data_IF_845475505600
#
_entry.id   IF_845475505600
#
_cell.length_a   1.000
_cell.length_b   1.000
_cell.length_c   1.000
_cell.angle_alpha   90.00
_cell.angle_beta   90.00
_cell.angle_gamma   90.00
#
_symmetry.space_group_name_H-M   'P 1'
#
loop_
_entity.id
_entity.type
_entity.pdbx_description
1 polymer ?
#
# COMPACT_ATOMS: atom_id res chain seq x y z
N UNK A 1 -25.61 17.37 -20.25
CA UNK A 1 -24.63 18.24 -21.73
C UNK A 1 -23.86 17.90 -20.87
N UNK A 2 -22.50 17.71 -21.86
CA UNK A 2 -21.21 17.27 -21.71
C UNK A 2 -20.75 17.94 -21.14
N UNK A 3 -19.50 18.32 -19.85
CA UNK A 3 -19.46 18.93 -18.88
C UNK A 3 -17.56 19.12 -19.14
N UNK A 4 -16.92 17.68 -19.13
CA UNK A 4 -15.89 17.65 -19.58
C UNK A 4 -15.33 16.58 -20.69
N UNK A 5 -13.80 17.23 -21.51
CA UNK A 5 -13.79 15.73 -22.44
C UNK A 5 -12.38 15.80 -22.23
N UNK A 6 -11.87 14.50 -21.26
CA UNK A 6 -10.60 14.43 -20.87
C UNK A 6 -9.61 12.99 -21.88
N UNK A 7 -8.83 14.22 -22.63
CA UNK A 7 -7.57 13.32 -23.76
C UNK A 7 -6.80 12.80 -22.27
N UNK A 8 -6.76 11.15 -22.79
CA UNK A 8 -6.25 10.19 -22.13
C UNK A 8 -4.58 9.76 -22.70
N UNK A 9 -3.89 10.23 -22.21
CA UNK A 9 -2.55 9.61 -22.96
C UNK A 9 -2.12 8.40 -22.11
N UNK A 10 -1.67 7.59 -22.51
CA UNK A 10 -0.84 6.43 -21.69
C UNK A 10 -0.16 6.52 -20.72
N UNK A 11 -0.11 6.33 -19.56
CA UNK A 11 0.93 6.83 -18.42
C UNK A 11 1.42 8.12 -18.12
N UNK A 12 -0.14 8.79 -17.98
CA UNK A 12 0.40 10.23 -17.87
C UNK A 12 -0.72 10.39 -16.70
N UNK A 13 -0.81 9.06 -15.81
CA UNK A 13 -1.68 9.67 -14.02
C UNK A 13 -3.47 9.29 -15.13
N UNK A 14 -4.29 9.14 -16.12
CA UNK A 14 -5.32 9.20 -16.67
C UNK A 14 -6.12 7.88 -16.01
N UNK A 15 -5.73 6.46 -15.58
CA UNK A 15 -6.18 5.57 -14.55
C UNK A 15 -6.40 6.18 -13.08
N UNK A 16 -5.66 7.01 -12.37
CA UNK A 16 -5.78 7.90 -11.28
C UNK A 16 -6.42 9.14 -11.62
N UNK A 17 -6.73 9.58 -12.53
CA UNK A 17 -7.86 10.45 -12.56
C UNK A 17 -9.38 10.16 -13.31
N UNK A 18 -9.16 8.79 -13.79
CA UNK A 18 -10.65 8.27 -13.93
C UNK A 18 -11.26 7.80 -12.68
N UNK A 19 -10.88 7.61 -12.28
CA UNK A 19 -11.30 6.98 -10.68
C UNK A 19 -11.76 8.61 -10.11
N UNK A 20 -11.28 9.72 -9.87
CA UNK A 20 -11.42 11.24 -9.62
C UNK A 20 -12.85 11.22 -10.18
N UNK A 21 -13.18 11.27 -11.79
CA UNK A 21 -14.07 11.51 -12.53
C UNK A 21 -15.28 10.56 -12.37
N UNK A 22 -15.18 9.36 -11.75
CA UNK A 22 -15.74 8.28 -11.89
C UNK A 22 -16.63 8.39 -10.02
N UNK A 23 -16.09 9.11 -9.07
CA UNK A 23 -15.90 9.33 -7.79
C UNK A 23 -16.78 10.61 -7.87
N UNK A 24 -16.86 11.94 -9.32
CA UNK A 24 -17.57 12.79 -9.01
C UNK A 24 -18.39 13.05 -9.58
N UNK A 25 -18.89 11.95 -10.94
CA UNK A 25 -19.79 12.20 -11.57
C UNK A 25 -20.41 10.65 -11.68
N UNK A 26 -20.54 9.68 -10.91
CA UNK A 26 -20.65 8.68 -10.88
C UNK A 26 -20.58 7.80 -11.99
N UNK A 27 -20.95 6.52 -11.98
CA UNK A 27 -20.20 5.19 -13.28
C UNK A 27 -20.89 5.78 -13.99
N UNK A 28 -22.54 6.08 -14.05
CA UNK A 28 -22.70 6.25 -15.45
C UNK A 28 -22.41 7.05 -16.02
N UNK A 29 -21.61 8.48 -15.37
CA UNK A 29 -21.31 10.42 -15.49
C UNK A 29 -20.66 10.30 -16.56
N UNK A 30 -19.33 8.34 -16.77
CA UNK A 30 -18.58 9.06 -17.26
C UNK A 30 -18.20 7.37 -18.35
N UNK A 31 -18.26 8.37 -19.39
CA UNK A 31 -18.33 7.14 -20.78
C UNK A 31 -16.81 7.00 -21.23
N UNK A 32 -16.01 6.09 -20.92
CA UNK A 32 -14.95 5.76 -21.19
C UNK A 32 -14.56 5.50 -22.92
N UNK A 33 -13.97 5.82 -23.81
CA UNK A 33 -13.72 5.72 -25.25
C UNK A 33 -12.15 4.79 -25.39
N UNK A 34 -12.05 3.84 -25.44
CA UNK A 34 -10.67 3.24 -25.41
C UNK A 34 -10.33 2.05 -26.26
N UNK A 35 -10.17 3.06 -27.86
CA UNK A 35 -10.41 2.12 -28.94
C UNK A 35 -8.62 0.71 -28.46
N UNK A 36 -8.63 -0.38 -29.14
CA UNK A 36 -9.32 -0.69 -29.90
C UNK A 36 -11.00 -1.63 -28.55
N UNK A 37 -10.50 -1.28 -27.71
CA UNK A 37 -11.44 -2.51 -27.05
C UNK A 37 -12.86 -1.92 -26.76
N UNK A 38 -13.15 -0.90 -26.50
CA UNK A 38 -13.87 0.30 -26.72
C UNK A 38 -14.15 1.47 -27.20
N UNK A 39 -14.82 1.53 -28.78
CA UNK A 39 -14.95 2.76 -29.50
C UNK A 39 -16.29 3.50 -29.64
N UNK A 40 -15.89 4.51 -29.48
CA UNK A 40 -17.19 5.44 -29.30
C UNK A 40 -17.40 6.40 -30.73
N UNK A 41 -18.56 6.14 -31.34
CA UNK A 41 -18.54 7.50 -32.24
C UNK A 41 -19.07 8.30 -32.02
N UNK A 42 -18.84 9.46 -31.91
CA UNK A 42 -19.53 11.09 -31.73
C UNK A 42 -20.61 10.79 -32.00
N UNK A 43 -21.97 10.93 -30.95
CA UNK A 43 -23.31 11.32 -31.31
C UNK A 43 -23.87 12.72 -30.23
N UNK A 44 -25.08 12.89 -30.80
CA UNK A 44 -25.47 14.30 -30.26
C UNK A 44 -27.28 14.32 -30.93
N UNK A 45 -28.13 14.59 -29.73
CA UNK A 45 -27.86 13.88 -28.50
C UNK A 45 -27.29 12.58 -27.95
N UNK A 46 -26.43 12.74 -27.08
CA UNK A 46 -25.68 11.61 -26.20
C UNK A 46 -26.57 11.44 -24.94
N UNK A 47 -26.72 9.98 -24.03
CA UNK A 47 -27.60 10.41 -22.89
C UNK A 47 -27.52 11.53 -21.53
N UNK A 48 -28.18 11.64 -21.37
CA UNK A 48 -28.33 12.72 -20.42
C UNK A 48 -27.65 12.40 -18.80
N UNK A 49 -27.38 11.44 -18.53
CA UNK A 49 -27.07 11.15 -17.66
C UNK A 49 -25.29 10.84 -17.66
N UNK A 50 -24.85 11.01 -19.06
CA UNK A 50 -23.42 11.07 -19.69
C UNK A 50 -23.00 12.57 -19.27
N UNK A 51 -21.93 13.00 -18.57
CA UNK A 51 -21.22 14.23 -18.21
C UNK A 51 -19.68 14.39 -18.77
N UNK A 52 -19.18 13.14 -19.02
CA UNK A 52 -17.52 13.33 -19.15
C UNK A 52 -17.28 12.38 -20.05
N UNK A 53 -16.38 12.52 -21.22
CA UNK A 53 -16.11 11.49 -22.12
C UNK A 53 -14.25 11.50 -21.72
N UNK A 54 -13.84 10.13 -21.73
CA UNK A 54 -12.37 9.95 -21.46
C UNK A 54 -11.74 8.76 -21.57
N UNK A 55 -10.68 8.89 -22.21
CA UNK A 55 -10.02 8.04 -23.01
C UNK A 55 -8.80 8.22 -23.89
N UNK A 56 -8.66 6.97 -24.98
CA UNK A 56 -7.44 7.02 -25.68
C UNK A 56 -8.19 7.72 -27.60
N UNK A 57 -8.18 9.21 -27.18
CA UNK A 57 -9.01 9.70 -28.81
C UNK A 57 -7.80 10.59 -29.31
N UNK A 58 -8.34 10.93 -30.28
CA UNK A 58 -7.58 12.36 -30.86
C UNK A 58 -8.33 13.22 -30.12
N UNK A 59 -7.95 14.40 -29.74
CA UNK A 59 -8.56 15.73 -28.93
C UNK A 59 -9.30 16.35 -30.18
N UNK A 60 -9.43 16.56 -30.81
CA UNK A 60 -10.53 16.89 -32.37
C UNK A 60 -12.00 16.02 -32.35
N UNK A 61 -11.96 14.85 -32.18
CA UNK A 61 -12.90 13.98 -32.03
C UNK A 61 -14.10 14.19 -31.71
N UNK A 62 -14.08 14.85 -30.62
CA UNK A 62 -15.80 15.65 -30.05
C UNK A 62 -15.63 16.94 -30.18
N UNK A 63 -15.28 17.22 -30.33
CA UNK A 63 -14.62 18.99 -31.05
C UNK A 63 -16.06 19.88 -31.68
N UNK A 64 -16.77 19.42 -32.75
CA UNK A 64 -17.64 20.09 -33.16
C UNK A 64 -19.21 19.36 -32.75
N UNK A 65 -18.82 18.14 -31.90
CA UNK A 65 -20.21 17.68 -31.43
C UNK A 65 -20.71 18.24 -29.65
N UNK A 66 -19.36 18.77 -29.15
CA UNK A 66 -19.81 19.91 -27.71
C UNK A 66 -18.79 20.36 -27.54
N UNK A 67 -19.10 21.08 -28.28
CA UNK A 67 -17.97 22.78 -27.77
C UNK A 67 -17.94 23.69 -26.87
N UNK A 68 -18.38 23.29 -26.30
CA UNK A 68 -19.11 24.27 -24.55
C UNK A 68 -18.49 22.99 -24.06
N UNK A 69 -18.02 21.96 -23.97
CA UNK A 69 -17.39 20.86 -23.05
C UNK A 69 -15.91 21.45 -22.69
N UNK A 70 -15.48 21.29 -21.21
CA UNK A 70 -14.44 21.62 -21.23
C UNK A 70 -13.21 20.82 -21.45
N UNK A 71 -12.23 20.76 -22.23
CA UNK A 71 -10.71 20.06 -22.46
C UNK A 71 -9.53 19.77 -21.93
N UNK A 72 -9.52 18.84 -21.63
CA UNK A 72 -8.21 18.69 -20.49
C UNK A 72 -7.34 17.35 -21.20
N UNK A 73 -6.05 17.80 -20.89
CA UNK A 73 -4.96 16.31 -21.04
C UNK A 73 -4.34 16.61 -19.89
N UNK A 74 -3.87 14.93 -19.56
CA UNK A 74 -2.31 15.03 -18.75
C UNK A 74 -1.06 14.85 -19.58
N UNK A 75 -0.14 15.10 -18.85
CA UNK A 75 1.33 14.99 -19.43
C UNK A 75 2.24 14.24 -18.23
N UNK A 76 3.43 13.85 -18.96
CA UNK A 76 4.50 13.92 -17.88
C UNK A 76 5.77 13.73 -18.57
N UNK A 77 6.88 13.87 -18.12
CA UNK A 77 7.91 14.25 -18.58
C UNK A 77 8.32 12.83 -19.45
N UNK A 78 8.56 13.26 -20.74
CA UNK A 78 8.77 12.24 -21.97
C UNK A 78 9.60 11.12 -21.82
N UNK A 79 10.45 11.55 -21.08
CA UNK A 79 11.61 10.11 -20.66
C UNK A 79 11.05 9.00 -19.80
N UNK A 80 10.38 9.54 -18.41
CA UNK A 80 9.69 8.87 -17.34
C UNK A 80 8.91 8.38 -17.89
N UNK A 81 7.61 8.61 -19.31
CA UNK A 81 6.37 7.72 -19.87
C UNK A 81 7.18 6.80 -20.35
N UNK A 82 7.90 7.06 -21.49
CA UNK A 82 8.76 6.11 -22.43
C UNK A 82 9.12 5.04 -21.31
N UNK A 83 9.81 5.50 -20.41
CA UNK A 83 10.41 4.14 -19.77
C UNK A 83 9.30 3.08 -18.75
N UNK A 84 8.13 4.24 -18.43
CA UNK A 84 7.53 3.61 -17.68
C UNK A 84 6.17 2.66 -18.88
N UNK A 85 5.89 3.05 -20.17
CA UNK A 85 5.37 2.41 -21.15
C UNK A 85 6.70 1.29 -21.52
N UNK A 86 7.80 0.89 -21.71
CA UNK A 86 9.08 0.38 -21.86
C UNK A 86 8.75 -0.99 -21.19
N UNK A 87 8.84 -0.83 -19.84
CA UNK A 87 8.49 -1.75 -18.64
C UNK A 87 7.47 -2.18 -18.59
N UNK A 88 6.00 -1.54 -19.40
CA UNK A 88 4.93 -1.82 -19.07
C UNK A 88 4.30 -2.82 -19.86
N UNK A 89 5.01 -2.65 -21.18
CA UNK A 89 5.19 -3.34 -22.61
C UNK A 89 5.23 -4.90 -22.19
N UNK A 90 6.50 -4.77 -21.33
CA UNK A 90 7.16 -6.53 -21.17
C UNK A 90 6.30 -7.38 -20.30
N UNK A 91 5.70 -6.51 -19.42
CA UNK A 91 4.54 -7.28 -18.32
C UNK A 91 3.38 -7.53 -19.50
N UNK A 92 2.95 -7.60 -20.57
CA UNK A 92 2.05 -7.83 -21.47
C UNK A 92 2.35 -9.07 -22.17
N UNK A 93 1.75 -10.28 -22.18
CA UNK A 93 1.76 -11.26 -22.85
C UNK A 93 1.05 -11.88 -24.26
N UNK A 94 1.65 -10.64 -25.13
CA UNK A 94 1.08 -10.98 -25.92
C UNK A 94 2.05 -11.54 -27.27
N UNK A 95 2.17 -12.62 -27.66
CA UNK A 95 3.16 -13.15 -28.16
C UNK A 95 2.98 -13.24 -29.86
N UNK A 96 1.66 -12.83 -30.31
CA UNK A 96 1.09 -12.51 -31.80
C UNK A 96 1.50 -11.16 -32.40
N UNK A 97 1.66 -10.32 -31.05
CA UNK A 97 2.71 -8.80 -31.63
C UNK A 97 4.08 -8.99 -31.94
N UNK A 98 4.72 -8.58 -32.82
CA UNK A 98 5.98 -8.82 -32.88
C UNK A 98 7.00 -8.02 -31.67
N UNK A 99 6.45 -6.71 -31.67
CA UNK A 99 7.13 -5.79 -30.93
C UNK A 99 7.39 -6.34 -29.43
N UNK A 100 5.86 -7.25 -29.05
CA UNK A 100 5.72 -8.02 -27.34
C UNK A 100 6.69 -8.90 -27.46
N UNK A 101 6.72 -9.70 -28.11
CA UNK A 101 6.89 -11.16 -28.41
C UNK A 101 9.32 -10.55 -27.98
N UNK A 102 9.33 -9.68 -28.71
CA UNK A 102 10.83 -9.24 -28.47
C UNK A 102 11.23 -8.43 -27.17
N UNK A 103 10.03 -7.90 -26.36
CA UNK A 103 10.11 -7.29 -25.60
C UNK A 103 10.00 -8.65 -24.15
N UNK A 104 9.46 -9.59 -24.61
CA UNK A 104 9.57 -10.89 -23.43
C UNK A 104 10.82 -11.60 -23.96
N UNK A 105 11.30 -11.55 -24.73
CA UNK A 105 12.59 -12.29 -25.11
C UNK A 105 13.70 -11.97 -24.70
N UNK A 106 13.85 -10.73 -24.17
CA UNK A 106 14.51 -9.74 -24.25
C UNK A 106 15.49 -8.58 -25.14
N UNK A 107 15.22 -9.59 -26.59
CA UNK A 107 15.86 -8.71 -27.69
C UNK A 107 15.72 -7.45 -28.05
N UNK A 108 14.63 -6.57 -27.52
CA UNK A 108 14.53 -5.20 -27.50
C UNK A 108 14.66 -4.56 -26.43
N UNK A 109 16.31 -3.61 -26.29
CA UNK A 109 16.39 -2.52 -25.58
C UNK A 109 15.52 -1.55 -25.61
N UNK A 110 15.25 -0.65 -24.67
CA UNK A 110 14.95 0.44 -24.98
C UNK A 110 15.21 1.79 -25.67
N UNK A 111 16.37 1.81 -26.10
CA UNK A 111 16.69 2.74 -27.42
C UNK A 111 16.20 2.10 -29.01
N UNK A 112 16.27 0.53 -28.72
CA UNK A 112 15.47 0.40 -30.35
C UNK A 112 13.96 0.17 -29.74
N UNK A 113 13.35 0.18 -28.70
CA UNK A 113 11.80 0.39 -28.76
C UNK A 113 11.67 2.36 -28.94
N UNK A 114 12.38 2.83 -28.20
CA UNK A 114 12.46 4.29 -28.80
C UNK A 114 12.30 4.52 -29.68
N UNK A 115 12.88 3.92 -30.68
CA UNK A 115 13.16 3.91 -32.36
C UNK A 115 11.83 3.26 -33.09
N UNK A 116 10.95 3.04 -32.90
CA UNK A 116 9.82 2.41 -32.99
C UNK A 116 8.80 3.59 -33.21
N UNK A 117 8.61 4.20 -34.78
CA UNK A 117 7.70 5.38 -35.22
C UNK A 117 6.47 5.61 -34.41
N UNK A 118 5.80 4.79 -33.51
CA UNK A 118 4.22 4.37 -32.54
C UNK A 118 4.94 5.16 -31.54
N UNK A 119 6.32 5.02 -31.13
CA UNK A 119 6.82 5.16 -29.28
C UNK A 119 7.35 6.24 -29.62
N UNK A 120 8.40 6.87 -30.48
CA UNK A 120 9.39 8.19 -30.78
C UNK A 120 7.97 9.43 -31.11
N UNK A 121 8.31 10.44 -29.96
CA UNK A 121 7.76 11.52 -30.11
C UNK A 121 6.13 11.48 -29.53
N UNK A 122 5.81 9.84 -28.34
CA UNK A 122 4.57 9.31 -28.31
C UNK A 122 3.52 10.48 -28.06
N UNK A 123 3.71 11.41 -27.19
CA UNK A 123 2.50 12.32 -26.76
C UNK A 123 2.64 13.66 -27.93
N UNK A 124 3.34 13.76 -28.24
CA UNK A 124 3.00 14.83 -29.67
C UNK A 124 2.23 14.37 -30.75
N UNK A 125 2.39 13.45 -30.68
CA UNK A 125 1.48 12.03 -31.80
C UNK A 125 0.24 11.90 -31.18
N UNK A 126 -0.18 11.93 -30.02
CA UNK A 126 -1.53 12.01 -29.26
C UNK A 126 -2.38 13.16 -29.37
N UNK A 127 -1.94 14.13 -29.44
CA UNK A 127 -2.15 15.67 -29.35
C UNK A 127 -2.32 16.62 -30.42
N UNK A 128 -2.24 15.47 -31.43
CA UNK A 128 -1.88 15.94 -33.18
C UNK A 128 -3.62 16.37 -33.52
N UNK A 129 -3.28 17.97 -34.07
CA UNK A 129 -4.28 18.23 -34.30
C UNK A 129 -4.88 19.19 -33.20
N UNK A 130 -4.09 19.31 -32.07
CA UNK A 130 -4.79 20.49 -30.88
C UNK A 130 -3.60 20.88 -30.48
N UNK A 131 -3.35 22.25 -30.53
CA UNK A 131 -1.97 22.92 -29.12
C UNK A 131 -2.30 22.90 -27.88
N UNK A 132 -1.56 22.74 -27.11
CA UNK A 132 -1.57 22.73 -25.86
C UNK A 132 -2.53 24.07 -25.39
N UNK A 133 -2.48 24.94 -25.83
CA UNK A 133 -2.81 26.12 -25.58
C UNK A 133 -4.74 26.34 -25.70
N UNK A 134 -5.06 25.41 -26.38
CA UNK A 134 -6.68 25.13 -26.76
C UNK A 134 -7.07 24.10 -25.75
N UNK A 135 -6.32 23.65 -25.31
CA UNK A 135 -7.09 22.77 -24.07
C UNK A 135 -7.59 23.89 -22.87
N UNK A 136 -8.30 23.61 -22.39
CA UNK A 136 -8.92 24.59 -21.26
C UNK A 136 -7.61 24.29 -19.95
N UNK A 137 -7.42 22.70 -19.52
CA UNK A 137 -6.64 22.43 -18.45
C UNK A 137 -5.25 21.46 -19.36
N UNK A 138 -4.19 21.83 -18.97
CA UNK A 138 -3.07 20.83 -19.19
C UNK A 138 -2.41 21.13 -17.82
N UNK A 139 -2.70 19.30 -17.26
CA UNK A 139 -2.36 18.71 -15.98
C UNK A 139 -0.37 18.44 -16.30
N UNK A 140 0.33 18.34 -15.11
CA UNK A 140 1.82 17.50 -15.40
C UNK A 140 1.55 16.56 -14.03
N UNK A 141 1.80 15.12 -14.41
CA UNK A 141 2.11 14.19 -13.73
C UNK A 141 2.60 14.22 -12.48
N UNK A 142 3.96 14.99 -12.47
CA UNK A 142 4.85 15.76 -11.48
C UNK A 142 3.97 16.13 -10.42
N UNK A 143 3.42 17.35 -10.65
CA UNK A 143 2.95 17.92 -9.83
C UNK A 143 0.84 17.36 -9.62
N UNK A 144 0.70 16.16 -10.06
CA UNK A 144 -0.69 15.76 -10.27
C UNK A 144 -1.44 16.38 -9.23
N UNK A 145 -1.22 16.23 -7.87
CA UNK A 145 -2.58 16.65 -6.52
C UNK A 145 -2.42 18.19 -6.39
N UNK A 146 -1.15 18.75 -6.85
CA UNK A 146 -1.73 20.57 -7.39
C UNK A 146 -2.37 20.64 -7.98
N UNK A 147 -2.31 20.29 -9.08
CA UNK A 147 -2.89 20.06 -10.58
C UNK A 147 -4.30 19.79 -10.18
N UNK A 148 -4.15 18.70 -9.85
CA UNK A 148 -5.99 17.82 -9.37
C UNK A 148 -6.85 18.74 -8.60
N UNK A 149 -6.42 19.80 -7.26
CA UNK A 149 -6.76 20.65 -6.52
C UNK A 149 -7.20 21.90 -7.56
N UNK A 150 -6.04 22.63 -8.48
CA UNK A 150 -6.32 23.59 -9.30
C UNK A 150 -7.72 23.04 -10.67
N UNK A 151 -7.90 21.54 -11.55
CA UNK A 151 -8.95 21.66 -12.07
C UNK A 151 -9.99 21.25 -11.25
N UNK A 152 -10.22 20.97 -10.23
CA UNK A 152 -11.31 20.66 -8.78
C UNK A 152 -11.73 22.21 -8.79
N UNK A 153 -10.66 22.86 -9.12
CA UNK A 153 -11.65 24.45 -8.85
C UNK A 153 -11.56 24.90 -9.80
N UNK A 154 -11.49 24.78 -11.33
CA UNK A 154 -11.80 25.00 -12.52
C UNK A 154 -13.41 24.45 -12.68
N UNK A 155 -13.81 22.99 -11.98
CA UNK A 155 -14.95 22.44 -12.64
C UNK A 155 -16.04 22.64 -11.03
N UNK A 156 -15.82 23.51 -10.49
CA UNK A 156 -16.33 23.32 -9.40
C UNK A 156 -16.59 22.21 -8.93
N UNK A 157 -15.92 20.73 -8.81
CA UNK A 157 -15.87 19.97 -7.68
C UNK A 157 -15.67 19.82 -6.43
N UNK A 158 -16.60 18.96 -5.54
CA UNK A 158 -16.91 18.38 -4.04
C UNK A 158 -15.55 18.05 -3.59
N UNK A 159 -15.27 18.01 -2.41
CA UNK A 159 -14.10 17.37 -2.10
C UNK A 159 -13.82 15.74 -2.48
N UNK A 160 -13.24 15.34 -2.51
CA UNK A 160 -12.68 13.47 -2.69
C UNK A 160 -11.45 13.44 -2.22
N UNK A 161 -10.95 11.94 -2.11
CA UNK A 161 -9.74 11.34 -1.73
C UNK A 161 -9.08 10.70 -2.50
N UNK A 162 -8.20 11.62 -3.46
CA UNK A 162 -7.53 10.99 -4.74
C UNK A 162 -6.61 9.96 -4.28
N UNK A 163 -6.82 8.83 -5.12
CA UNK A 163 -5.94 7.54 -5.29
C UNK A 163 -4.40 7.50 -5.58
N UNK A 164 -3.67 7.99 -4.98
CA UNK A 164 -2.30 8.05 -5.22
C UNK A 164 -1.56 6.68 -5.71
N UNK A 165 -2.12 6.23 -6.61
CA UNK A 165 -1.17 4.80 -6.92
C UNK A 165 -0.38 5.00 -8.46
N UNK A 166 1.35 5.33 -8.70
CA UNK A 166 1.76 5.42 -9.32
C UNK A 166 2.66 4.49 -9.16
N UNK A 167 2.40 2.79 -9.66
CA UNK A 167 3.10 1.54 -9.82
C UNK A 167 3.19 1.15 -10.64
N UNK A 168 3.77 0.98 -11.77
CA UNK A 168 4.41 0.06 -12.79
C UNK A 168 4.47 -1.86 -11.82
N UNK A 169 3.46 -2.87 -13.17
CA UNK A 169 3.82 -3.54 -12.93
C UNK A 169 4.95 -4.50 -12.78
N UNK A 170 5.94 -3.83 -13.54
CA UNK A 170 7.15 -4.81 -13.78
C UNK A 170 7.80 -5.23 -12.43
N UNK A 171 8.47 -6.36 -12.26
CA UNK A 171 9.29 -5.91 -11.35
C UNK A 171 10.50 -5.65 -11.11
N UNK A 172 11.13 -5.36 -10.39
CA UNK A 172 12.23 -4.45 -9.75
C UNK A 172 12.40 -3.01 -10.87
N UNK A 173 10.95 -2.32 -11.50
CA UNK A 173 11.23 -1.52 -11.87
C UNK A 173 11.61 -0.08 -11.98
N UNK A 174 11.70 -0.08 -10.14
CA UNK A 174 12.17 0.73 -9.99
C UNK A 174 13.71 1.50 -9.88
N UNK A 175 14.60 0.25 -9.92
CA UNK A 175 16.00 -0.17 -9.98
C UNK A 175 16.48 0.05 -11.27
N UNK A 176 15.49 -0.41 -12.47
CA UNK A 176 16.02 -0.68 -14.00
C UNK A 176 15.30 0.59 -14.39
N UNK A 177 14.43 1.59 -13.70
CA UNK A 177 14.49 3.14 -13.64
C UNK A 177 15.86 4.20 -13.81
N UNK A 178 16.14 3.86 -12.29
CA UNK A 178 17.20 4.25 -12.00
C UNK A 178 18.41 3.69 -12.47
N UNK A 179 18.75 2.66 -13.49
CA UNK A 179 20.07 2.53 -13.73
C UNK A 179 20.13 3.29 -14.81
N UNK A 180 19.02 3.22 -15.72
CA UNK A 180 18.64 4.22 -17.17
C UNK A 180 18.92 5.18 -16.62
N UNK A 181 18.39 6.19 -16.02
CA UNK A 181 18.62 7.44 -15.44
C UNK A 181 20.40 8.09 -15.20
N UNK A 182 21.18 6.96 -14.33
CA UNK A 182 22.11 7.06 -14.51
C UNK A 182 22.89 6.69 -15.50
N UNK A 183 22.87 6.45 -16.89
CA UNK A 183 23.33 5.96 -17.67
C UNK A 183 23.13 7.49 -18.61
N UNK A 184 23.93 8.56 -18.56
CA UNK A 184 23.73 9.63 -19.35
C UNK A 184 23.59 9.69 -20.75
N UNK A 185 24.30 8.94 -20.95
CA UNK A 185 24.58 8.82 -22.93
C UNK A 185 23.37 8.09 -23.25
N UNK A 186 23.04 7.17 -22.57
CA UNK A 186 21.36 6.51 -23.08
C UNK A 186 20.99 7.77 -23.09
N UNK A 187 20.34 8.19 -21.88
CA UNK A 187 19.52 9.49 -21.43
C UNK A 187 19.21 10.47 -22.57
N UNK A 188 20.41 10.97 -23.21
CA UNK A 188 20.98 11.70 -24.09
C UNK A 188 20.21 11.69 -25.71
N UNK A 189 20.62 10.16 -25.67
CA UNK A 189 19.94 9.73 -27.35
C UNK A 189 18.31 9.42 -26.91
N UNK A 190 17.92 8.93 -25.75
CA UNK A 190 16.75 8.93 -25.86
C UNK A 190 15.48 10.22 -25.75
N UNK A 191 16.90 11.23 -25.06
CA UNK A 191 15.68 12.32 -25.13
C UNK A 191 16.27 13.45 -26.91
N UNK A 192 17.26 12.75 -27.66
CA UNK A 192 17.30 13.06 -28.74
C UNK A 192 16.14 12.58 -29.87
N UNK A 193 16.03 11.38 -29.55
CA UNK A 193 14.81 10.80 -30.21
C UNK A 193 13.44 11.22 -29.65
N UNK A 194 13.28 11.31 -28.76
CA UNK A 194 12.05 12.41 -28.36
C UNK A 194 11.80 13.77 -28.48
N UNK A 195 12.17 14.55 -29.06
CA UNK A 195 12.68 15.56 -29.04
C UNK A 195 11.60 16.74 -28.76
N UNK A 196 10.63 16.38 -29.99
CA UNK A 196 9.37 17.12 -29.87
C UNK A 196 8.54 17.01 -28.58
N UNK A 197 8.68 15.91 -27.86
CA UNK A 197 7.91 15.28 -26.76
C UNK A 197 8.56 16.60 -25.85
N UNK A 198 9.73 16.67 -25.86
CA UNK A 198 10.73 17.51 -24.55
C UNK A 198 10.19 19.17 -24.99
N UNK A 199 10.04 19.35 -25.93
CA UNK A 199 9.48 20.97 -26.21
C UNK A 199 8.21 21.23 -25.52
N UNK A 200 7.25 19.94 -26.24
CA UNK A 200 5.56 19.76 -25.84
C UNK A 200 5.85 20.05 -24.08
N UNK A 201 6.39 19.04 -24.05
CA UNK A 201 6.63 18.98 -22.30
C UNK A 201 6.83 20.51 -21.20
N UNK A 202 8.15 21.27 -22.32
CA UNK A 202 8.27 22.56 -22.08
C UNK A 202 7.24 23.58 -21.98
N UNK A 203 6.67 23.12 -23.23
CA UNK A 203 5.19 24.13 -23.26
C UNK A 203 4.41 23.95 -22.11
N UNK A 204 4.27 22.67 -21.85
CA UNK A 204 2.82 22.82 -20.79
C UNK A 204 3.50 22.71 -19.15
N UNK A 205 4.92 23.30 -18.99
CA UNK A 205 5.32 23.67 -18.00
C UNK A 205 5.07 24.93 -17.54
N UNK A 206 5.28 25.63 -18.81
CA UNK A 206 5.19 27.20 -19.32
C UNK A 206 3.48 27.24 -19.08
N UNK A 207 2.26 26.86 -19.75
CA UNK A 207 1.14 26.82 -19.22
C UNK A 207 1.01 27.08 -17.78
N UNK A 208 1.17 25.95 -17.65
CA UNK A 208 1.21 26.07 -15.71
C UNK A 208 2.05 27.04 -14.90
N UNK A 209 3.19 27.63 -15.29
CA UNK A 209 3.87 28.72 -14.70
C UNK A 209 2.87 29.66 -15.05
N UNK A 210 2.42 29.93 -16.09
CA UNK A 210 1.18 31.41 -16.81
C UNK A 210 0.23 30.95 -15.54
N UNK A 211 -0.41 29.89 -15.41
CA UNK A 211 -1.65 29.77 -14.78
C UNK A 211 -1.82 29.78 -13.48
N UNK A 212 -0.24 29.69 -12.84
CA UNK A 212 -0.11 29.49 -11.53
C UNK A 212 0.92 31.42 -11.33
N UNK A 213 0.78 32.29 -12.28
CA UNK A 213 1.75 33.28 -12.36
C UNK A 213 3.35 32.97 -11.32
N UNK A 214 3.99 31.87 -11.66
CA UNK A 214 5.28 31.64 -11.18
C UNK A 214 6.13 31.73 -12.22
N UNK A 215 7.51 31.67 -12.18
CA UNK A 215 8.70 31.92 -13.26
C UNK A 215 8.44 30.35 -13.93
N UNK A 216 8.34 30.42 -15.36
CA UNK A 216 8.75 28.89 -16.13
C UNK A 216 9.97 28.11 -15.48
N UNK A 217 11.15 28.79 -15.24
CA UNK A 217 12.25 28.08 -14.72
C UNK A 217 11.64 27.74 -12.86
N UNK A 218 11.13 28.29 -12.29
CA UNK A 218 10.61 27.88 -10.68
C UNK A 218 9.69 26.50 -11.33
N UNK A 219 8.85 26.44 -12.34
CA UNK A 219 8.65 25.84 -12.89
C UNK A 219 8.90 24.20 -12.90
N UNK A 220 10.43 24.72 -13.77
CA UNK A 220 10.72 23.80 -14.41
C UNK A 220 11.88 23.34 -13.07
N UNK A 221 12.35 23.50 -12.34
CA UNK A 221 13.23 23.27 -11.15
C UNK A 221 12.44 22.45 -10.13
N UNK A 222 10.97 22.38 -10.20
CA UNK A 222 10.03 22.24 -9.34
C UNK A 222 9.76 20.83 -9.88
N UNK A 223 9.72 20.57 -11.32
CA UNK A 223 9.35 18.92 -11.73
C UNK A 223 10.40 18.63 -11.37
N UNK A 224 11.52 19.48 -12.14
CA UNK A 224 12.69 18.21 -11.87
C UNK A 224 12.95 17.80 -10.46
N UNK A 225 12.79 18.37 -9.32
CA UNK A 225 12.46 18.10 -7.88
C UNK A 225 11.32 17.12 -7.18
N UNK A 226 10.47 17.03 -8.49
CA UNK A 226 9.25 16.27 -7.87
C UNK A 226 9.73 14.63 -8.04
N UNK A 227 10.67 14.81 -9.56
CA UNK A 227 10.67 13.33 -10.32
C UNK A 227 11.70 12.43 -9.10
N UNK A 228 12.80 13.65 -8.73
CA UNK A 228 13.85 12.73 -7.81
C UNK A 228 13.46 12.39 -6.17
N UNK A 229 12.11 13.06 -5.99
CA UNK A 229 11.89 13.17 -4.58
C UNK A 229 10.74 11.73 -5.09
N UNK A 230 9.96 11.55 -6.15
CA UNK A 230 9.47 10.31 -6.88
C UNK A 230 10.60 9.16 -6.54
N UNK A 231 11.55 9.17 -7.02
CA UNK A 231 12.43 8.00 -7.05
C UNK A 231 12.98 7.81 -5.70
N UNK A 232 13.11 8.89 -4.60
CA UNK A 232 13.69 8.61 -3.18
C UNK A 232 12.51 7.68 -3.04
N UNK A 233 11.06 8.33 -2.76
CA UNK A 233 10.04 7.53 -1.96
C UNK A 233 9.70 6.47 -2.39
N UNK A 234 10.11 5.77 -3.90
CA UNK A 234 10.22 4.53 -4.40
C UNK A 234 10.70 3.63 -3.94
N UNK A 235 12.11 4.28 -3.64
CA UNK A 235 13.71 3.50 -3.03
C UNK A 235 12.98 3.35 -1.23
N UNK A 236 12.26 3.79 -0.93
CA UNK A 236 12.04 3.80 1.10
C UNK A 236 11.03 2.94 0.71
N UNK A 237 10.34 2.93 -0.03
CA UNK A 237 9.35 1.86 0.21
C UNK A 237 10.24 0.05 -0.11
N UNK A 238 10.77 0.53 -1.28
CA UNK A 238 10.93 -1.28 -1.79
C UNK A 238 11.99 -1.15 -0.40
N UNK A 239 12.91 -0.64 0.38
CA UNK A 239 13.65 -0.72 1.40
C UNK A 239 12.79 -1.21 2.89
N UNK A 240 11.34 -0.63 3.10
CA UNK A 240 10.62 -0.89 3.57
C UNK A 240 9.80 -2.46 3.79
N UNK A 241 9.74 -2.94 2.40
CA UNK A 241 9.39 -3.97 2.07
C UNK A 241 10.84 -5.29 2.36
N UNK A 242 11.62 -4.82 1.80
CA UNK A 242 12.87 -5.84 2.04
C UNK A 242 13.03 -6.29 3.65
N UNK A 243 13.19 -4.77 4.18
CA UNK A 243 13.30 -5.02 5.56
C UNK A 243 11.81 -6.37 6.27
N UNK A 244 10.91 -5.72 5.81
CA UNK A 244 9.72 -6.88 5.89
C UNK A 244 9.87 -8.29 5.60
N UNK A 245 10.83 -8.42 4.93
CA UNK A 245 11.11 -9.84 4.01
C UNK A 245 11.97 -10.19 4.85
N UNK A 246 13.11 -9.75 5.66
CA UNK A 246 13.82 -9.92 6.43
C UNK A 246 13.73 -10.09 7.57
N UNK A 247 12.85 -9.34 8.32
CA UNK A 247 11.87 -10.01 9.27
C UNK A 247 11.36 -11.13 9.19
N UNK A 248 10.86 -11.24 8.68
CA UNK A 248 10.13 -12.71 8.56
C UNK A 248 10.86 -13.86 7.78
N UNK A 249 12.05 -13.76 6.93
CA UNK A 249 13.11 -14.45 7.19
C UNK A 249 13.62 -15.08 8.09
N UNK A 250 13.56 -14.15 9.12
CA UNK A 250 14.59 -14.39 10.43
C UNK A 250 13.44 -15.03 11.22
N UNK A 251 12.17 -14.54 11.41
CA UNK A 251 11.30 -15.27 12.38
C UNK A 251 11.13 -17.07 11.44
N UNK A 252 11.48 -16.87 10.13
CA UNK A 252 11.10 -18.61 9.58
C UNK A 252 12.60 -19.25 10.35
N UNK A 253 13.85 -18.40 10.24
CA UNK A 253 14.41 -19.12 10.46
C UNK A 253 14.90 -19.31 12.06
N UNK A 254 14.66 -18.47 12.89
CA UNK A 254 14.66 -18.89 14.17
C UNK A 254 13.44 -20.10 14.50
N UNK A 255 12.23 -20.02 13.60
CA UNK A 255 11.33 -21.22 13.65
C UNK A 255 12.11 -22.59 13.18
N UNK A 256 12.97 -22.53 12.34
CA UNK A 256 13.40 -23.97 11.89
C UNK A 256 14.91 -24.21 11.91
N UNK A 257 15.77 -23.74 12.52
CA UNK A 257 16.86 -23.95 13.30
C UNK A 257 16.63 -24.19 14.77
N UNK A 258 15.59 -23.47 15.17
CA UNK A 258 14.95 -24.05 16.65
C UNK A 258 14.92 -25.45 16.55
N UNK A 259 15.04 -26.21 15.72
CA UNK A 259 14.63 -27.74 15.85
C UNK A 259 15.34 -28.50 16.76
N UNK A 260 15.28 -28.05 17.88
CA UNK A 260 16.31 -28.58 19.17
C UNK A 260 16.22 -27.47 20.47
N UNK A 261 14.59 -27.84 21.22
CA UNK A 261 14.71 -27.25 22.02
C UNK A 261 13.45 -27.27 22.25
N UNK A 262 12.58 -28.06 22.07
CA UNK A 262 11.29 -27.92 22.53
C UNK A 262 10.58 -27.97 23.96
N UNK A 263 9.92 -26.30 24.00
CA UNK A 263 8.98 -26.56 25.70
C UNK A 263 7.95 -26.63 24.66
N UNK A 264 6.68 -27.27 24.85
CA UNK A 264 5.38 -27.58 24.55
C UNK A 264 4.43 -27.38 25.55
N UNK A 265 3.73 -26.21 25.58
CA UNK A 265 2.59 -26.16 26.03
C UNK A 265 1.55 -27.18 25.71
N UNK A 266 1.13 -28.28 26.52
CA UNK A 266 0.22 -28.64 26.26
C UNK A 266 -0.75 -28.17 27.33
N UNK A 267 -1.73 -27.72 26.20
CA UNK A 267 -3.24 -27.03 27.13
C UNK A 267 -3.84 -28.50 27.56
N UNK A 268 -3.94 -29.21 28.82
CA UNK A 268 -4.48 -29.77 29.37
C UNK A 268 -5.95 -29.49 29.12
N UNK A 269 -6.96 -30.40 28.53
CA UNK A 269 -8.35 -29.84 28.15
C UNK A 269 -9.30 -29.43 29.04
N UNK A 270 -10.14 -28.43 29.00
CA UNK A 270 -11.46 -28.09 29.61
C UNK A 270 -11.44 -28.56 31.01
N UNK A 271 -10.81 -27.45 31.67
CA UNK A 271 -11.31 -27.82 33.05
C UNK A 271 -12.48 -28.19 33.79
N UNK A 272 -12.55 -28.95 34.18
CA UNK A 272 -13.01 -30.27 34.78
C UNK A 272 -14.28 -29.34 35.69
N UNK A 273 -15.48 -29.58 35.25
CA UNK A 273 -16.49 -29.03 36.00
C UNK A 273 -16.37 -28.91 37.28
N UNK A 274 -15.95 -27.54 37.71
CA UNK A 274 -15.96 -27.63 38.98
C UNK A 274 -16.23 -26.53 39.41
N UNK A 275 -17.37 -26.12 40.53
CA UNK A 275 -17.98 -24.69 40.80
C UNK A 275 -17.10 -24.06 41.91
N UNK A 276 -16.19 -23.92 41.31
CA UNK A 276 -15.08 -23.12 42.64
C UNK A 276 -14.42 -22.01 41.76
N UNK A 277 -14.09 -21.85 40.68
CA UNK A 277 -14.05 -20.84 39.63
C UNK A 277 -15.41 -19.95 39.02
N UNK A 278 -15.24 -19.02 39.13
CA UNK A 278 -16.47 -17.72 38.47
C UNK A 278 -15.24 -17.68 36.96
N UNK A 279 -14.35 -17.72 36.89
CA UNK A 279 -13.25 -17.69 35.91
C UNK A 279 -12.29 -17.29 36.10
N UNK A 280 -10.88 -17.29 35.14
CA UNK A 280 -9.63 -17.18 34.80
C UNK A 280 -9.11 -16.98 33.15
N UNK A 281 -8.27 -16.59 33.18
CA UNK A 281 -7.93 -16.13 32.24
C UNK A 281 -5.92 -16.02 32.60
N UNK A 282 -5.10 -16.58 31.46
CA UNK A 282 -3.59 -16.04 30.97
C UNK A 282 -3.29 -14.88 30.10
N UNK A 283 -3.13 -14.42 30.33
CA UNK A 283 -3.01 -12.75 29.28
C UNK A 283 -1.59 -12.79 28.84
N UNK A 284 -0.18 -13.41 29.17
CA UNK A 284 0.98 -14.04 28.77
C UNK A 284 1.09 -15.13 29.68
N UNK A 285 1.85 -16.00 29.31
CA UNK A 285 2.42 -16.13 27.17
C UNK A 285 1.15 -16.01 26.69
N UNK A 286 1.19 -14.87 25.38
CA UNK A 286 0.83 -15.75 24.45
C UNK A 286 1.48 -16.74 23.25
N UNK A 287 1.16 -17.44 23.16
CA UNK A 287 1.49 -18.94 23.07
C UNK A 287 1.73 -18.33 21.01
N UNK A 288 2.88 -19.16 20.46
CA UNK A 288 4.39 -19.32 21.01
C UNK A 288 4.70 -18.76 21.84
N UNK A 289 5.81 -18.65 22.87
CA UNK A 289 7.09 -18.12 23.21
C UNK A 289 7.80 -18.58 23.05
N UNK A 290 9.03 -17.63 22.14
CA UNK A 290 9.94 -17.44 21.22
C UNK A 290 10.90 -18.15 22.53
N UNK A 291 11.95 -18.91 21.70
CA UNK A 291 13.12 -19.78 22.74
C UNK A 291 14.05 -18.66 23.18
N UNK A 292 14.28 -17.00 22.73
CA UNK A 292 15.38 -16.82 23.07
C UNK A 292 14.90 -15.73 24.17
N UNK A 293 13.82 -15.68 24.43
CA UNK A 293 13.46 -15.43 26.14
C UNK A 293 14.13 -15.99 27.35
N UNK A 294 15.00 -15.41 27.79
CA UNK A 294 15.65 -16.32 29.52
C UNK A 294 14.97 -16.09 30.56
N UNK A 295 13.45 -15.56 30.47
CA UNK A 295 12.36 -15.86 31.29
C UNK A 295 10.88 -15.51 30.77
N UNK A 296 10.26 -16.68 31.30
CA UNK A 296 8.73 -16.41 30.72
C UNK A 296 8.35 -15.78 31.66
N UNK A 297 7.49 -14.79 30.97
CA UNK A 297 6.08 -13.85 31.64
C UNK A 297 4.80 -14.60 31.77
N UNK A 298 4.35 -14.91 33.00
CA UNK A 298 3.12 -15.51 33.38
C UNK A 298 2.07 -14.41 33.84
N UNK A 299 1.38 -13.92 33.24
CA UNK A 299 0.34 -13.03 33.75
C UNK A 299 -1.11 -13.37 33.74
N UNK A 300 -2.54 -12.79 34.21
CA UNK A 300 -3.18 -12.97 33.76
C UNK A 300 -4.41 -12.77 35.78
N UNK A 301 -5.66 -12.88 35.09
CA UNK A 301 -6.57 -12.75 36.18
C UNK A 301 -7.31 -13.90 36.62
N UNK A 302 -8.07 -14.10 37.92
CA UNK A 302 -8.45 -15.33 38.43
C UNK A 302 -9.55 -14.82 39.15
N UNK A 303 -10.59 -15.53 39.67
CA UNK A 303 -12.21 -15.28 40.31
C UNK A 303 -12.73 -16.69 40.31
N UNK A 304 -12.21 -16.84 42.08
CA UNK A 304 -12.67 -17.79 42.45
C UNK A 304 -14.07 -17.83 42.69
N UNK A 305 -15.30 -18.77 43.23
CA UNK A 305 -16.71 -18.91 43.58
C UNK A 305 -16.56 -18.14 45.33
N UNK A 306 -15.58 -18.63 45.93
CA UNK A 306 -15.83 -18.80 47.68
C UNK A 306 -14.95 -17.91 47.93
N UNK A 307 -13.60 -19.12 48.11
CA UNK A 307 -12.57 -17.79 48.73
C UNK A 307 -11.57 -17.29 47.89
N UNK A 308 -11.75 -16.00 48.28
CA UNK A 308 -10.41 -14.95 47.59
C UNK A 308 -9.27 -15.84 47.07
N UNK A 309 -8.59 -15.74 46.17
CA UNK A 309 -7.30 -16.22 44.89
C UNK A 309 -6.02 -15.41 45.98
N UNK A 310 -5.34 -15.98 46.92
CA UNK A 310 -4.08 -15.49 47.42
C UNK A 310 -3.15 -15.66 46.79
N UNK A 311 -2.96 -16.00 45.99
CA UNK A 311 -1.63 -16.64 45.27
C UNK A 311 -1.71 -17.44 44.36
N UNK A 312 -0.95 -17.09 43.30
CA UNK A 312 -0.34 -18.37 41.76
C UNK A 312 0.75 -18.63 42.33
N UNK A 313 0.94 -20.05 42.05
CA UNK A 313 2.27 -21.26 42.19
C UNK A 313 2.34 -21.67 41.03
N UNK A 314 4.13 -21.07 40.81
CA UNK A 314 4.05 -22.42 39.79
C UNK A 314 4.94 -23.50 40.24
N UNK A 315 4.71 -24.64 40.27
CA UNK A 315 5.66 -25.73 40.41
C UNK A 315 6.07 -26.90 39.35
N UNK A 316 6.96 -27.45 39.99
CA UNK A 316 7.88 -28.73 39.74
C UNK A 316 7.32 -29.85 40.15
N UNK A 317 6.74 -30.69 40.25
CA UNK A 317 6.48 -31.71 41.25
C UNK A 317 5.81 -30.60 42.42
N UNK A 318 6.65 -30.74 43.92
CA UNK A 318 5.99 -30.71 45.23
C UNK A 318 6.77 -29.11 45.18
N UNK A 319 7.97 -29.35 44.74
CA UNK A 319 8.77 -27.71 44.85
C UNK A 319 8.24 -26.51 44.09
N UNK A 320 8.21 -25.24 44.71
CA UNK A 320 8.07 -24.32 44.43
C UNK A 320 8.86 -23.71 43.72
N UNK A 321 9.13 -23.11 42.50
CA UNK A 321 9.38 -22.40 41.23
C UNK A 321 9.27 -21.20 41.56
N UNK A 322 8.35 -20.83 41.60
CA UNK A 322 7.52 -19.51 41.93
C UNK A 322 6.37 -18.93 42.53
N UNK A 323 6.30 -18.00 43.15
CA UNK A 323 5.05 -18.28 43.25
C UNK A 323 4.98 -16.22 43.54
N UNK A 324 3.40 -15.60 43.09
CA UNK A 324 2.84 -13.91 43.41
C UNK A 324 1.80 -14.08 44.12
N UNK A 325 1.44 -12.71 44.55
CA UNK A 325 0.02 -13.24 44.98
C UNK A 325 -0.85 -12.16 44.34
N UNK A 326 -2.35 -12.56 44.16
CA UNK A 326 -3.36 -12.08 43.24
C UNK A 326 -3.85 -11.07 44.18
N UNK A 327 -3.30 -9.63 43.11
CA UNK A 327 -4.11 -8.40 43.91
C UNK A 327 -3.60 -7.44 43.31
N UNK A 328 -3.13 -7.76 41.69
CA UNK A 328 -3.39 -6.60 40.68
C UNK A 328 -4.86 -5.87 39.88
N UNK A 329 -4.46 -4.42 40.07
CA UNK A 329 -5.83 -4.03 39.73
C UNK A 329 -6.17 -4.37 38.31
N UNK A 330 -7.73 -4.44 38.51
CA UNK A 330 -8.40 -5.48 36.84
C UNK A 330 -9.45 -4.95 36.70
N UNK A 331 -9.85 -3.67 36.73
CA UNK A 331 -11.18 -2.78 36.55
C UNK A 331 -12.13 -3.33 35.54
N UNK A 332 -11.26 -3.73 34.25
CA UNK A 332 -11.79 -3.86 33.32
C UNK A 332 -12.53 -5.54 33.43
N UNK A 333 -12.33 -6.53 34.91
CA UNK A 333 -12.67 -7.60 34.96
C UNK A 333 -13.74 -7.76 35.80
N UNK A 334 -13.45 -6.55 36.56
CA UNK A 334 -14.33 -6.24 37.41
C UNK A 334 -15.62 -5.35 36.93
N UNK A 335 -15.39 -4.66 36.30
CA UNK A 335 -16.68 -4.33 35.15
C UNK A 335 -17.75 -5.83 34.40
N UNK A 336 -16.64 -6.57 34.29
CA UNK A 336 -18.16 -7.75 33.43
C UNK A 336 -18.12 -8.82 35.11
N UNK A 337 -17.80 -9.06 35.82
CA UNK A 337 -17.98 -9.69 36.66
C UNK A 337 -19.13 -10.01 37.66
N UNK A 338 -18.89 -8.24 38.01
CA UNK A 338 -19.79 -7.78 39.76
C UNK A 338 -19.13 -8.33 40.70
N UNK A 339 -18.12 -9.51 41.12
CA UNK A 339 -17.80 -9.66 42.17
C UNK A 339 -16.88 -8.60 43.44
N UNK A 340 -16.99 -8.64 43.97
CA UNK A 340 -16.28 -8.33 45.36
C UNK A 340 -14.98 -7.88 45.00
N UNK A 341 -14.04 -8.64 44.98
CA UNK A 341 -12.62 -9.12 44.69
C UNK A 341 -12.14 -9.00 43.16
N UNK A 342 -13.10 -8.71 42.19
CA UNK A 342 -12.54 -8.85 40.73
C UNK A 342 -11.94 -8.02 40.67
N UNK A 343 -11.72 -6.84 41.31
CA UNK A 343 -10.75 -5.23 40.95
C UNK A 343 -9.65 -5.73 41.24
N UNK A 344 -8.69 -6.82 42.15
CA UNK A 344 -7.36 -7.03 42.45
C UNK A 344 -7.46 -8.40 42.41
N UNK A 345 -7.99 -8.78 41.09
CA UNK A 345 -8.20 -10.36 40.36
C UNK A 345 -6.74 -10.56 39.63
N UNK A 346 -5.75 -9.88 39.42
CA UNK A 346 -4.76 -9.90 38.38
C UNK A 346 -3.54 -10.68 39.23
N UNK A 347 -2.48 -11.28 38.33
CA UNK A 347 -1.40 -11.49 38.69
C UNK A 347 -0.33 -11.53 37.51
N UNK A 348 1.11 -11.66 37.88
CA UNK A 348 2.13 -11.02 37.12
C UNK A 348 3.17 -11.73 37.60
N UNK A 349 4.04 -12.94 37.24
CA UNK A 349 5.54 -13.26 37.43
C UNK A 349 6.10 -13.61 36.96
N UNK A 350 7.55 -13.46 36.66
CA UNK A 350 8.54 -13.84 35.79
C UNK A 350 8.96 -15.65 36.31
N UNK A 351 9.12 -16.29 35.23
CA UNK A 351 9.65 -17.67 35.44
C UNK A 351 10.81 -17.88 34.93
N UNK A 352 12.55 -17.57 35.36
CA UNK A 352 13.93 -17.39 34.86
C UNK A 352 13.82 -19.12 33.71
N UNK A 353 14.10 -18.86 32.75
CA UNK A 353 14.15 -20.86 32.21
C UNK A 353 15.56 -21.29 32.91
N UNK A 354 16.57 -20.78 33.71
CA UNK A 354 17.44 -21.03 33.98
C UNK A 354 17.03 -21.81 35.48
N UNK A 355 16.08 -21.42 35.76
CA UNK A 355 15.31 -22.07 37.11
C UNK A 355 14.49 -23.33 36.55
N UNK A 356 14.07 -23.22 35.29
CA UNK A 356 13.59 -24.76 35.03
C UNK A 356 14.47 -25.91 34.35
N UNK A 357 14.20 -27.13 35.59
CA UNK A 357 14.89 -28.26 35.19
C UNK A 357 13.90 -28.95 33.78
N UNK A 358 15.71 -29.32 32.76
CA UNK A 358 15.36 -29.60 31.53
C UNK A 358 14.20 -30.53 31.66
N UNK A 359 13.33 -31.09 30.13
CA UNK A 359 12.24 -32.03 30.06
C UNK A 359 11.56 -31.99 31.19
N UNK A 360 10.69 -30.97 31.39
CA UNK A 360 9.81 -31.14 32.74
C UNK A 360 9.06 -30.42 32.49
N UNK A 361 7.70 -30.64 33.19
CA UNK A 361 6.21 -30.47 33.17
C UNK A 361 6.37 -29.24 34.46
N UNK A 362 5.73 -28.11 34.69
CA UNK A 362 5.18 -27.19 35.04
C UNK A 362 4.16 -27.14 35.95
N UNK A 363 3.82 -27.15 36.87
CA UNK A 363 2.61 -26.80 37.00
C UNK A 363 2.04 -25.79 37.20
N UNK A 364 0.45 -25.44 37.09
CA UNK A 364 0.20 -23.43 37.41
C UNK A 364 -0.93 -24.20 38.07
N UNK A 365 -0.84 -23.18 39.24
CA UNK A 365 -1.80 -23.61 40.36
C UNK A 365 -2.06 -21.86 41.27
N UNK A 366 -3.69 -22.10 41.62
CA UNK A 366 -3.67 -20.81 42.40
C UNK A 366 -4.30 -21.30 44.35
N UNK A 367 -3.78 -21.06 44.81
CA UNK A 367 -3.81 -20.84 45.90
C UNK A 367 -4.94 -20.21 46.90
N UNK A 368 -5.93 -20.59 47.29
CA UNK A 368 -7.34 -19.73 47.70
C UNK A 368 -6.94 -19.40 49.58
N UNK A 369 -7.41 -18.21 50.05
CA UNK A 369 -7.23 -17.91 51.42
C UNK A 369 -7.93 -19.08 52.08
N UNK A 370 -8.42 -20.17 52.00
CA UNK A 370 -8.77 -20.89 52.99
C UNK A 370 -7.41 -22.39 52.75
N UNK A 371 -6.48 -22.12 51.99
CA UNK A 371 -5.53 -22.95 52.13
C UNK A 371 -5.57 -23.98 50.74
N UNK A 372 -6.29 -24.33 49.93
CA UNK A 372 -6.87 -25.12 49.63
C UNK A 372 -6.37 -24.43 47.82
N UNK A 373 -5.61 -25.54 47.25
CA UNK A 373 -4.46 -25.26 45.90
C UNK A 373 -5.84 -25.81 44.75
N UNK A 374 -6.10 -24.89 43.24
CA UNK A 374 -6.62 -25.54 42.36
C UNK A 374 -5.63 -25.36 41.26
N UNK A 375 -5.62 -26.43 40.55
CA UNK A 375 -4.67 -26.96 39.40
C UNK A 375 -5.49 -25.79 38.22
N UNK A 376 -4.61 -24.89 37.22
CA UNK A 376 -5.05 -23.71 36.43
C UNK A 376 -4.78 -24.69 34.86
N UNK A 377 -3.37 -25.12 35.30
CA UNK A 377 -2.69 -25.56 33.87
C UNK A 377 -1.43 -26.04 33.77
N UNK A 378 -1.12 -26.31 32.74
CA UNK A 378 0.44 -27.00 32.64
C UNK A 378 1.41 -26.64 31.88
N UNK A 379 2.74 -26.05 31.45
CA UNK A 379 3.79 -25.85 30.80
C UNK A 379 4.82 -27.17 30.49
N UNK A 380 4.97 -27.68 29.64
CA UNK A 380 5.87 -28.88 28.92
C UNK A 380 7.37 -27.79 28.29
#
# INVERSE_FOLDING_TARGET
>A
MIELISVHIPKTAGTAFRHVLTDTYGLNGVLGDYPPDRIHQPENPISKEIKVIHGHFEPSKYQDYFPAAKRIVWLRHPLFRLISEYFFAKTINDRNNVIHAQLLDGDLSILEFAKIPQMKNFLSQKIEGMQLAEFDFVGIQEFYLQDLEEIKNVMGWNNFQPIIKNSNRYPEYQKCLQEILDDAQLVDRLAKLNREDIELYREAIQLRAKRRQESPLIQSTLADWQRSRFLIQQMQSELEQAQLEIKQNRYWLTRHTLRNQNLELINVPKIPNTNTLVGFHFDSPQFPIAATEQSITLSGWIIPQQFPASKIVVLHGTETITETPVNLSRPDVAQVHQVSYANNSGFSTTIAISAIPSHTVLTIAVVLANGQTIKLGEIR
#
